data_IF_698999214779
#
_entry.id   IF_698999214779
#
_cell.length_a   1.000
_cell.length_b   1.000
_cell.length_c   1.000
_cell.angle_alpha   90.00
_cell.angle_beta   90.00
_cell.angle_gamma   90.00
#
_symmetry.space_group_name_H-M   'P 1'
#
loop_
_entity.id
_entity.type
_entity.pdbx_description
1 polymer ?
#
# COMPACT_ATOMS: atom_id res chain seq x y z
N UNK A 1 -26.95 -5.13 5.43
CA UNK A 1 -25.64 -4.41 5.25
C UNK A 1 -25.29 -3.76 4.39
N UNK A 2 -25.21 -2.21 4.44
CA UNK A 2 -25.43 -1.97 2.55
C UNK A 2 -23.48 -2.10 2.64
N UNK A 3 -23.28 -1.32 1.15
CA UNK A 3 -21.57 -1.48 0.85
C UNK A 3 -21.25 -0.01 1.78
N UNK A 4 -21.94 0.89 1.80
CA UNK A 4 -21.18 1.90 2.35
C UNK A 4 -20.79 1.17 3.67
N UNK A 5 -21.53 1.05 4.55
CA UNK A 5 -21.39 0.55 5.79
C UNK A 5 -19.74 -0.05 5.61
N UNK A 6 -19.54 -1.03 4.90
CA UNK A 6 -18.30 -1.57 4.84
C UNK A 6 -17.15 -1.01 4.16
N UNK A 7 -17.02 0.25 3.75
CA UNK A 7 -16.31 1.10 3.41
C UNK A 7 -16.02 2.17 4.55
N UNK A 8 -17.53 2.45 4.98
CA UNK A 8 -17.13 4.12 6.04
C UNK A 8 -17.18 3.89 7.50
N UNK A 9 -18.00 2.83 7.68
CA UNK A 9 -18.02 2.30 9.64
C UNK A 9 -16.19 2.04 10.10
N UNK A 10 -16.47 2.63 11.42
CA UNK A 10 -15.13 2.32 11.77
C UNK A 10 -13.75 3.34 11.28
N UNK A 11 -13.87 3.94 10.19
CA UNK A 11 -13.04 4.47 9.80
C UNK A 11 -11.94 4.24 9.12
N UNK A 12 -12.49 3.12 8.73
CA UNK A 12 -11.59 2.11 7.65
C UNK A 12 -11.16 2.79 6.50
N UNK A 13 -11.85 3.66 6.10
CA UNK A 13 -12.18 3.95 4.61
C UNK A 13 -10.14 4.38 4.34
N UNK A 14 -9.57 4.95 4.73
CA UNK A 14 -8.01 4.70 4.03
C UNK A 14 -7.34 3.83 4.09
N UNK A 15 -7.90 2.86 5.37
CA UNK A 15 -6.90 1.71 4.69
C UNK A 15 -7.54 0.67 3.25
N UNK A 16 -9.23 0.82 3.32
CA UNK A 16 -9.54 0.73 1.90
C UNK A 16 -8.93 1.80 0.78
N UNK A 17 -8.72 2.54 0.89
CA UNK A 17 -8.22 3.20 -0.11
C UNK A 17 -6.61 2.84 -0.41
N UNK A 18 -5.96 2.77 0.93
CA UNK A 18 -4.32 2.37 0.80
C UNK A 18 -4.31 1.31 -0.36
N UNK A 19 -4.96 0.37 0.34
CA UNK A 19 -5.72 -1.05 -0.41
C UNK A 19 -5.93 -1.54 -1.75
N UNK A 20 -6.71 -0.55 -2.17
CA UNK A 20 -7.47 -0.44 -3.29
C UNK A 20 -6.01 0.58 -4.40
N UNK A 21 -5.01 1.30 -3.77
CA UNK A 21 -3.81 2.57 -4.63
C UNK A 21 -3.22 1.50 -4.46
N UNK A 22 -2.39 0.17 -3.89
CA UNK A 22 -1.55 -1.30 -4.09
C UNK A 22 -2.05 -1.62 -5.30
N UNK A 23 -3.71 -2.24 -5.15
CA UNK A 23 -3.83 -2.58 -6.43
C UNK A 23 -4.08 -2.17 -7.88
N UNK A 24 -4.38 -1.08 -8.25
CA UNK A 24 -4.41 -0.02 -8.86
C UNK A 24 -2.97 -0.35 -9.89
N UNK A 25 -1.95 0.41 -8.91
CA UNK A 25 -0.78 0.55 -9.23
C UNK A 25 -0.33 -1.54 -10.09
N UNK A 26 -0.49 -1.96 -8.72
CA UNK A 26 -0.15 -3.65 -9.88
C UNK A 26 -0.84 -3.59 -10.45
N UNK A 27 -2.29 -3.57 -11.13
CA UNK A 27 -3.33 -3.18 -12.11
C UNK A 27 -2.30 -3.12 -13.53
N UNK A 28 -1.93 -1.31 -13.28
CA UNK A 28 -1.20 -0.71 -13.86
C UNK A 28 0.07 -1.41 -14.48
N UNK A 29 0.64 -1.93 -13.64
CA UNK A 29 2.11 -2.18 -14.26
C UNK A 29 1.95 -3.99 -15.00
N UNK A 30 0.23 -4.71 -15.52
CA UNK A 30 -0.11 -5.38 -15.24
C UNK A 30 -0.37 -5.36 -17.24
N UNK A 31 -0.66 -4.26 -17.34
CA UNK A 31 -1.40 -3.76 -18.33
C UNK A 31 0.07 -4.12 -19.54
N UNK A 32 -0.64 -4.19 -21.17
CA UNK A 32 0.61 -4.14 -21.82
C UNK A 32 1.30 -2.90 -22.10
N UNK A 33 1.92 -2.69 -22.19
CA UNK A 33 3.30 -1.91 -22.19
C UNK A 33 4.38 -2.17 -21.70
N UNK A 34 5.24 -0.81 -21.67
CA UNK A 34 6.57 -0.87 -20.69
C UNK A 34 6.76 0.30 -19.79
N UNK A 35 5.74 0.56 -18.53
CA UNK A 35 5.80 1.33 -17.83
C UNK A 35 7.28 1.30 -16.98
N UNK A 36 7.66 0.64 -16.96
CA UNK A 36 9.21 0.34 -16.34
C UNK A 36 10.37 1.11 -17.04
N UNK A 37 9.73 1.24 -18.84
CA UNK A 37 10.77 1.93 -19.38
C UNK A 37 10.48 3.75 -19.26
N UNK A 38 9.75 4.25 -18.52
CA UNK A 38 9.36 5.68 -18.07
C UNK A 38 10.46 6.26 -17.74
N UNK A 39 11.24 7.51 -17.85
CA UNK A 39 12.12 7.74 -16.62
C UNK A 39 11.78 7.43 -15.33
N UNK A 40 10.87 8.07 -15.03
CA UNK A 40 10.31 7.97 -13.68
C UNK A 40 10.66 6.88 -12.69
N UNK A 41 10.67 6.26 -13.62
CA UNK A 41 11.08 4.04 -13.13
C UNK A 41 12.57 4.09 -13.21
N UNK A 42 13.97 4.69 -13.33
CA UNK A 42 14.37 4.21 -13.80
C UNK A 42 15.31 3.36 -12.23
N UNK A 43 14.96 3.54 -11.33
CA UNK A 43 15.69 3.12 -9.88
C UNK A 43 15.49 1.66 -9.59
N UNK A 44 13.82 1.43 -10.30
CA UNK A 44 13.21 -0.07 -9.84
C UNK A 44 13.90 -0.87 -11.44
N UNK A 45 14.06 -0.24 -12.51
CA UNK A 45 14.94 -1.45 -13.50
C UNK A 45 16.51 -1.26 -13.41
N UNK A 46 16.96 -0.01 -12.17
CA UNK A 46 18.48 -0.54 -12.14
C UNK A 46 18.86 -1.97 -11.13
N UNK A 47 17.48 -2.16 -10.18
CA UNK A 47 17.53 -2.70 -8.91
C UNK A 47 17.23 -4.48 -10.09
N UNK A 48 17.06 -4.70 -11.34
CA UNK A 48 16.87 -5.41 -11.96
C UNK A 48 15.08 -6.26 -11.89
N UNK A 49 14.41 -5.13 -11.53
CA UNK A 49 13.04 -5.10 -11.44
C UNK A 49 12.15 -5.30 -12.58
N UNK A 50 11.74 -6.52 -13.11
CA UNK A 50 10.39 -6.60 -13.94
C UNK A 50 9.20 -6.18 -13.48
N UNK A 51 8.10 -6.10 -14.46
CA UNK A 51 7.14 -5.67 -13.94
C UNK A 51 6.06 -6.66 -13.40
N UNK A 52 6.62 -8.10 -13.83
CA UNK A 52 5.48 -9.07 -13.70
C UNK A 52 6.47 -9.58 -11.90
N UNK A 53 7.29 -9.43 -11.76
CA UNK A 53 7.83 -9.52 -9.92
C UNK A 53 7.23 -8.29 -9.17
N UNK A 54 6.93 -7.35 -9.55
CA UNK A 54 6.04 -6.01 -9.05
C UNK A 54 4.63 -6.72 -8.78
N UNK A 55 4.22 -6.69 -9.94
CA UNK A 55 2.62 -6.59 -10.37
C UNK A 55 2.25 -7.88 -9.20
N UNK A 56 2.59 -9.00 -9.39
CA UNK A 56 2.13 -9.95 -9.16
C UNK A 56 1.99 -10.25 -7.68
N UNK A 57 3.00 -9.52 -6.71
CA UNK A 57 3.17 -9.82 -5.34
C UNK A 57 2.68 -9.05 -4.90
N UNK A 58 2.54 -7.61 -5.63
CA UNK A 58 1.75 -6.02 -5.12
C UNK A 58 -0.14 -6.43 -5.09
N UNK A 59 -0.22 -7.47 -6.34
CA UNK A 59 -1.92 -7.41 -6.56
C UNK A 59 -2.08 -8.45 -5.35
N UNK A 60 -1.70 -9.49 -4.93
CA UNK A 60 -1.09 -10.70 -3.72
C UNK A 60 -1.48 -10.01 -2.24
N UNK A 61 -0.59 -9.37 -2.28
CA UNK A 61 -0.77 -8.63 -0.72
C UNK A 61 -2.25 -7.44 -0.98
N UNK A 62 -2.23 -6.73 -1.89
CA UNK A 62 -3.41 -5.48 -2.01
C UNK A 62 -4.90 -6.56 -2.08
N UNK A 63 -4.84 -7.76 -2.74
CA UNK A 63 -6.11 -8.63 -2.32
C UNK A 63 -6.27 -9.27 -1.02
N UNK A 64 -5.34 -9.55 0.13
CA UNK A 64 -5.12 -10.48 1.44
C UNK A 64 -5.46 -9.33 1.86
N UNK A 65 -4.87 -7.85 1.90
CA UNK A 65 -5.54 -6.63 3.06
C UNK A 65 -6.74 -6.69 2.93
N UNK A 66 -7.67 -6.23 1.67
CA UNK A 66 -8.63 -5.95 1.29
C UNK A 66 -9.74 -7.34 1.67
N UNK A 67 -9.19 -8.67 1.30
CA UNK A 67 -9.88 -9.75 2.11
C UNK A 67 -10.23 -9.50 3.87
N UNK A 68 -8.54 -9.03 4.17
CA UNK A 68 -8.77 -8.51 5.80
C UNK A 68 -10.30 -7.98 6.21
N UNK A 69 -10.19 -6.74 5.29
CA UNK A 69 -10.51 -5.78 5.56
C UNK A 69 -11.98 -6.09 5.55
N UNK A 70 -12.43 -6.95 4.75
CA UNK A 70 -14.07 -7.37 4.32
C UNK A 70 -14.12 -8.24 5.32
N UNK A 71 -12.98 -9.83 6.03
CA UNK A 71 -13.66 -10.14 6.85
C UNK A 71 -13.51 -9.67 8.28
N UNK A 72 -13.03 -8.85 9.10
CA UNK A 72 -12.69 -7.66 9.85
C UNK A 72 -14.15 -6.98 10.13
N UNK A 73 -14.34 -6.68 8.59
CA UNK A 73 -15.59 -5.72 9.06
C UNK A 73 -17.31 -6.76 8.74
N UNK A 74 -17.20 -7.70 8.36
CA UNK A 74 -18.53 -8.46 8.27
C UNK A 74 -18.45 -9.95 8.72
N UNK A 75 -17.60 -10.73 9.37
CA UNK A 75 -17.52 -11.70 10.28
C UNK A 75 -17.10 -11.49 11.73
N UNK A 76 -15.60 -12.08 12.17
CA UNK A 76 -14.99 -11.86 12.92
C UNK A 76 -13.29 -10.85 12.93
N UNK A 77 -14.19 -10.12 14.42
CA UNK A 77 -13.07 -8.67 14.42
C UNK A 77 -11.39 -9.64 14.78
N UNK A 78 -10.20 -9.13 13.42
CA UNK A 78 -9.51 -9.53 14.07
C UNK A 78 -8.20 -8.50 13.73
N UNK A 79 -7.84 -7.66 14.71
CA UNK A 79 -7.03 -6.37 14.78
C UNK A 79 -6.17 -6.52 14.38
N UNK A 80 -5.18 -7.76 14.95
CA UNK A 80 -4.12 -8.24 14.22
C UNK A 80 -3.71 -8.21 12.62
N UNK A 81 -5.10 -8.90 12.14
CA UNK A 81 -4.62 -9.18 10.72
C UNK A 81 -4.35 -7.53 10.13
N UNK A 82 -5.36 -6.82 10.80
CA UNK A 82 -5.01 -5.60 9.83
C UNK A 82 -3.92 -4.68 9.95
N UNK A 83 -3.19 -4.92 11.15
CA UNK A 83 -2.35 -4.57 11.47
C UNK A 83 -0.95 -4.93 10.66
N UNK A 84 -0.64 -5.85 10.68
CA UNK A 84 0.20 -6.99 9.74
C UNK A 84 -0.49 -6.09 8.43
N UNK A 85 -1.36 -6.31 7.81
CA UNK A 85 -2.01 -5.54 6.58
C UNK A 85 -1.55 -3.93 6.41
N UNK A 86 -1.26 -3.25 7.70
CA UNK A 86 -1.41 -1.52 7.44
C UNK A 86 0.58 -1.61 7.78
N UNK A 87 0.92 -2.67 8.09
CA UNK A 87 2.35 -2.85 8.37
C UNK A 87 3.38 -3.08 6.90
N UNK A 88 2.57 -3.63 5.98
CA UNK A 88 2.89 -4.31 4.76
C UNK A 88 2.85 -2.97 3.68
N UNK A 89 1.46 -2.50 4.16
CA UNK A 89 1.44 -1.09 3.23
C UNK A 89 2.10 -0.14 3.57
N UNK A 90 2.62 0.10 4.94
CA UNK A 90 3.64 1.32 5.21
C UNK A 90 4.76 0.52 4.42
N UNK A 91 5.19 -0.40 4.22
CA UNK A 91 6.51 -0.67 3.85
C UNK A 91 6.64 -0.51 2.23
N UNK A 92 5.64 -1.52 1.60
CA UNK A 92 5.19 -0.89 0.30
C UNK A 92 5.72 0.23 -0.39
N UNK A 93 4.81 1.20 0.64
CA UNK A 93 4.41 2.80 0.01
C UNK A 93 5.83 3.51 0.35
N UNK A 94 6.66 3.43 0.82
CA UNK A 94 8.11 3.76 1.66
C UNK A 94 9.20 3.47 0.68
N UNK A 95 9.05 1.77 0.84
CA UNK A 95 9.88 1.42 -0.70
C UNK A 95 9.57 2.28 -1.98
N UNK A 96 8.30 2.05 -2.07
CA UNK A 96 7.93 3.05 -3.68
C UNK A 96 8.25 4.31 -3.54
N UNK A 97 8.53 5.23 -2.59
CA UNK A 97 8.53 6.35 -2.29
C UNK A 97 10.33 7.02 -2.72
N UNK A 98 10.78 5.65 -1.59
CA UNK A 98 12.33 5.34 -1.87
C UNK A 98 12.60 5.42 -3.36
N UNK A 99 12.37 4.57 -4.26
CA UNK A 99 12.82 3.75 -5.43
C UNK A 99 12.18 5.33 -6.18
N UNK A 100 11.61 6.06 -6.22
CA UNK A 100 10.73 7.46 -6.77
C UNK A 100 12.15 8.40 -6.69
N UNK A 101 12.58 8.09 -5.48
CA UNK A 101 13.41 9.31 -4.53
C UNK A 101 15.14 8.87 -4.97
N UNK A 102 15.00 7.77 -5.02
CA UNK A 102 17.05 7.39 -5.35
C UNK A 102 17.06 8.15 -7.17
N UNK A 103 16.56 8.28 -8.25
CA UNK A 103 17.31 9.02 -9.42
C UNK A 103 17.84 10.44 -9.06
N UNK A 104 17.16 11.19 -8.01
CA UNK A 104 17.09 12.72 -7.45
C UNK A 104 18.64 12.69 -7.10
N UNK A 105 18.37 11.55 -5.74
CA UNK A 105 19.59 11.78 -4.94
C UNK A 105 20.79 11.22 -4.97
N UNK A 106 20.78 10.33 -6.36
CA UNK A 106 22.31 10.31 -7.33
C UNK A 106 22.35 10.69 -7.83
N UNK A 107 21.78 11.74 -8.35
CA UNK A 107 22.45 12.53 -9.44
C UNK A 107 21.61 12.27 -11.01
N UNK A 108 20.75 11.25 -11.00
CA UNK A 108 20.35 10.97 -12.38
C UNK A 108 19.31 11.44 -13.01
N UNK A 109 18.62 12.69 -12.53
CA UNK A 109 17.40 13.21 -12.30
C UNK A 109 17.56 14.40 -11.95
N UNK A 110 16.85 15.73 -12.58
CA UNK A 110 17.40 17.14 -12.11
C UNK A 110 16.15 17.65 -10.92
N UNK A 111 14.85 16.64 -11.08
CA UNK A 111 13.58 17.06 -10.33
C UNK A 111 13.12 15.60 -9.71
N UNK A 112 12.49 15.93 -8.88
CA UNK A 112 11.82 15.12 -7.94
C UNK A 112 10.13 14.38 -9.06
N UNK A 113 9.94 13.30 -9.12
CA UNK A 113 8.29 12.86 -9.52
C UNK A 113 7.40 12.81 -8.06
N UNK A 114 6.58 13.47 -8.35
CA UNK A 114 5.08 13.43 -7.51
C UNK A 114 4.94 12.18 -6.72
N UNK A 115 5.58 11.23 -6.92
CA UNK A 115 5.51 9.89 -6.47
C UNK A 115 6.48 9.37 -5.03
N UNK A 116 7.66 10.07 -4.93
CA UNK A 116 8.18 10.47 -3.88
C UNK A 116 7.15 10.69 -2.74
N UNK A 117 6.56 11.89 -2.92
CA UNK A 117 5.50 12.74 -1.94
C UNK A 117 4.44 11.88 -1.83
N UNK A 118 3.51 11.36 -2.73
CA UNK A 118 2.83 10.84 -2.85
C UNK A 118 2.57 9.35 -2.17
N UNK A 119 3.65 8.80 -2.28
CA UNK A 119 3.71 7.72 -1.59
C UNK A 119 4.36 7.55 -0.49
N UNK A 120 5.23 8.59 0.32
CA UNK A 120 5.92 9.06 1.36
C UNK A 120 4.11 9.28 2.44
N UNK A 121 3.73 10.39 1.86
CA UNK A 121 2.07 10.17 2.57
C UNK A 121 1.41 8.94 2.88
N UNK A 122 0.98 8.28 2.03
CA UNK A 122 0.42 7.32 1.53
C UNK A 122 1.35 6.11 2.92
N UNK A 123 2.36 5.71 2.78
CA UNK A 123 3.30 5.26 3.83
C UNK A 123 2.85 5.51 5.40
N UNK A 124 3.08 6.79 5.48
CA UNK A 124 2.16 7.92 6.85
C UNK A 124 0.99 7.48 7.06
N UNK A 125 0.09 7.13 6.09
CA UNK A 125 -1.47 6.73 6.89
C UNK A 125 -1.68 5.24 6.70
N UNK A 126 -0.95 4.60 6.29
CA UNK A 126 -0.34 2.94 6.67
C UNK A 126 0.00 2.85 7.87
N UNK A 127 1.00 3.52 8.60
CA UNK A 127 2.00 3.43 9.67
C UNK A 127 0.61 4.09 10.43
N UNK A 128 -0.50 5.02 11.18
CA UNK A 128 -1.31 5.71 11.20
C UNK A 128 -2.14 4.47 11.92
N UNK A 129 -2.59 3.46 10.49
CA UNK A 129 -3.40 2.79 10.61
C UNK A 129 -3.03 1.27 11.15
N UNK A 130 -1.84 1.16 10.81
CA UNK A 130 -0.85 0.23 12.52
C UNK A 130 -1.57 0.42 13.86
N UNK A 131 -0.53 2.16 13.92
CA UNK A 131 -0.64 2.23 15.22
C UNK A 131 -2.20 2.09 15.67
N UNK A 132 -3.24 2.56 14.89
CA UNK A 132 -4.74 2.32 15.19
C UNK A 132 -5.18 0.57 15.66
N UNK A 133 -4.55 0.19 14.69
CA UNK A 133 -4.68 -1.56 14.92
C UNK A 133 -4.42 -1.93 16.28
N UNK A 134 -3.13 -1.42 16.57
CA UNK A 134 -2.34 -2.02 17.57
C UNK A 134 -3.15 -1.64 19.06
N UNK A 135 -3.53 -0.68 18.94
CA UNK A 135 -4.67 -0.02 20.05
C UNK A 135 -5.98 -0.51 20.82
N UNK A 136 -5.92 -1.05 19.06
CA UNK A 136 -7.40 -2.39 19.58
C UNK A 136 -7.05 -3.36 20.06
N UNK A 137 -5.85 -3.45 19.55
CA UNK A 137 -5.45 -5.11 20.02
C UNK A 137 -5.39 -4.66 21.55
N UNK A 138 -4.71 -4.26 22.10
CA UNK A 138 -4.76 -3.95 24.04
C UNK A 138 -5.83 -3.79 24.27
N UNK A 139 -7.16 -2.82 23.33
CA UNK A 139 -8.29 -3.23 24.39
C UNK A 139 -8.78 -4.49 23.67
N UNK A 140 -9.05 -5.36 23.37
CA UNK A 140 -9.20 -6.71 23.12
C UNK A 140 -9.23 -7.55 24.38
N UNK A 141 -7.96 -7.66 24.59
CA UNK A 141 -7.17 -8.67 25.74
C UNK A 141 -7.33 -7.72 26.87
N UNK A 142 -8.30 -7.01 27.70
CA UNK A 142 -8.66 -6.66 28.64
C UNK A 142 -10.12 -6.55 29.02
N UNK A 143 -10.85 -7.40 27.79
CA UNK A 143 -12.32 -8.05 28.06
C UNK A 143 -12.34 -9.38 27.71
#
# INVERSE_FOLDING_TARGET
MTLADTFLQHGRALEWATSTIILAFACTLALPGDTLAAGGFMAFRSVGLDEASLAVPLTFIAVMRMAGLWINGNWRRSPLLRMVGAVCGAGIFATLAVMFAVPILSGQAIAATTGVGTYAVLALFDVLAAYRSAADVGHYQRT
#
